data_IF_937637598683
#
_entry.id   IF_937637598683
#
_cell.length_a   1.000
_cell.length_b   1.000
_cell.length_c   1.000
_cell.angle_alpha   90.00
_cell.angle_beta   90.00
_cell.angle_gamma   90.00
#
_symmetry.space_group_name_H-M   'P 1'
#
loop_
_entity.id
_entity.type
_entity.pdbx_description
1 polymer ?
#
# COMPACT_ATOMS: atom_id res chain seq x y z
N UNK A 1 14.50 -6.02 3.13
CA UNK A 1 14.76 -6.69 1.82
C UNK A 1 14.30 -8.26 0.95
N UNK A 2 13.23 -8.34 1.53
CA UNK A 2 12.78 -9.82 1.08
C UNK A 2 12.05 -9.29 -0.28
N UNK A 3 11.47 -8.48 -0.17
CA UNK A 3 10.52 -7.44 -1.34
C UNK A 3 10.66 -6.93 -2.82
N UNK A 4 12.01 -6.57 -2.74
CA UNK A 4 13.02 -6.39 -3.77
C UNK A 4 13.31 -7.32 -4.34
N UNK A 5 13.75 -8.24 -3.29
CA UNK A 5 15.06 -9.31 -4.58
C UNK A 5 13.78 -10.59 -4.79
N UNK A 6 12.85 -10.82 -4.39
CA UNK A 6 11.88 -12.19 -4.47
C UNK A 6 10.86 -11.48 -5.72
N UNK A 7 9.80 -9.84 -5.34
CA UNK A 7 9.45 -9.96 -6.43
C UNK A 7 9.44 -8.23 -7.10
N UNK A 8 10.24 -7.91 -7.04
CA UNK A 8 10.80 -6.76 -7.61
C UNK A 8 10.02 -5.89 -7.20
N UNK A 9 9.12 -5.50 -6.00
CA UNK A 9 8.26 -4.46 -5.25
C UNK A 9 9.30 -3.10 -4.83
N UNK A 10 9.28 -2.01 -5.25
CA UNK A 10 10.08 -1.02 -5.02
C UNK A 10 10.00 -0.25 -3.90
N UNK A 11 10.18 -0.84 -2.96
CA UNK A 11 10.27 -0.23 -1.49
C UNK A 11 11.21 0.39 -1.21
N UNK A 12 10.56 1.33 -0.46
CA UNK A 12 11.78 2.69 0.04
C UNK A 12 11.51 2.47 1.74
N UNK A 13 12.65 2.80 2.24
CA UNK A 13 12.46 3.25 3.78
C UNK A 13 11.28 4.42 4.33
N UNK A 14 10.71 4.37 4.77
CA UNK A 14 9.80 5.64 5.34
C UNK A 14 9.35 5.47 6.94
N UNK A 15 9.09 6.54 7.62
CA UNK A 15 8.61 6.97 8.74
C UNK A 15 6.94 6.65 9.03
N UNK A 16 6.20 5.56 9.53
CA UNK A 16 4.89 5.67 9.50
C UNK A 16 4.39 6.11 11.03
N UNK A 17 3.88 6.97 11.04
CA UNK A 17 2.59 7.32 12.02
C UNK A 17 1.57 7.28 12.25
N UNK A 18 0.82 5.96 12.64
CA UNK A 18 -0.62 5.55 12.51
C UNK A 18 -0.77 5.36 14.22
N UNK A 19 -2.29 6.40 14.09
CA UNK A 19 -3.18 6.20 15.88
C UNK A 19 -4.47 6.46 15.59
N UNK A 20 -4.20 5.15 16.28
CA UNK A 20 -6.34 5.64 17.04
C UNK A 20 -6.76 6.58 17.65
N UNK A 21 -7.82 7.32 17.08
CA UNK A 21 -8.63 8.48 17.46
C UNK A 21 -9.30 8.11 18.29
N UNK A 22 -9.68 9.04 19.77
CA UNK A 22 -10.87 9.10 20.55
C UNK A 22 -11.96 8.73 19.79
N UNK A 23 -12.62 9.30 18.75
CA UNK A 23 -13.89 9.38 17.67
C UNK A 23 -14.28 8.08 17.01
N UNK A 24 -12.89 6.98 17.20
CA UNK A 24 -12.44 5.84 16.12
C UNK A 24 -12.08 5.64 15.14
N UNK A 25 -11.68 6.83 14.26
CA UNK A 25 -11.02 7.00 13.19
C UNK A 25 -9.06 6.59 13.16
N UNK A 26 -8.65 6.13 12.30
CA UNK A 26 -7.03 6.04 12.29
C UNK A 26 -6.77 7.22 11.70
N UNK A 27 -5.66 7.90 12.22
CA UNK A 27 -4.66 8.76 11.20
C UNK A 27 -3.53 7.97 10.98
N UNK A 28 -3.20 8.21 9.65
CA UNK A 28 -2.05 7.57 9.04
C UNK A 28 -0.76 8.46 8.49
N UNK A 29 0.07 8.97 9.14
CA UNK A 29 0.70 9.55 8.47
C UNK A 29 2.26 9.03 7.42
N UNK A 30 3.05 9.44 6.24
CA UNK A 30 3.98 8.68 6.22
C UNK A 30 4.95 10.12 5.48
N UNK A 31 6.32 10.20 5.86
CA UNK A 31 7.66 10.30 5.67
C UNK A 31 8.76 10.25 5.40
N UNK A 32 9.41 11.04 4.80
CA UNK A 32 10.66 9.79 4.28
C UNK A 32 11.95 10.43 5.90
N UNK A 33 12.67 9.49 6.19
CA UNK A 33 13.46 9.84 7.66
C UNK A 33 14.20 10.97 6.99
N UNK A 34 13.47 11.83 8.63
CA UNK A 34 14.39 13.28 8.91
C UNK A 34 13.70 14.04 8.03
N UNK A 35 12.79 13.97 7.46
CA UNK A 35 12.29 14.82 6.66
C UNK A 35 11.01 15.73 8.09
N UNK A 36 10.56 17.00 7.29
CA UNK A 36 10.21 18.51 8.33
C UNK A 36 9.12 17.90 8.04
N UNK A 37 8.57 17.52 6.94
CA UNK A 37 6.68 17.22 6.79
C UNK A 37 6.74 15.77 5.91
N UNK A 38 5.31 15.53 5.85
CA UNK A 38 4.98 14.26 5.30
C UNK A 38 4.73 14.03 3.88
N UNK A 39 4.99 13.42 3.16
CA UNK A 39 4.50 12.88 1.84
C UNK A 39 3.07 12.46 1.58
N UNK A 40 2.93 12.14 2.84
CA UNK A 40 1.19 11.08 2.21
C UNK A 40 0.64 11.28 4.31
N UNK A 41 -0.37 11.58 3.92
CA UNK A 41 -1.42 11.43 5.37
C UNK A 41 -2.80 11.68 5.37
N UNK A 42 -3.34 10.48 5.79
CA UNK A 42 -4.81 10.42 5.62
C UNK A 42 -5.55 9.99 6.70
N UNK A 43 -6.75 10.35 7.26
CA UNK A 43 -7.73 9.70 8.41
C UNK A 43 -9.19 9.08 7.24
N UNK A 44 -8.78 7.66 8.48
CA UNK A 44 -9.84 6.85 7.96
C UNK A 44 -10.70 6.43 9.40
N UNK A 45 -11.75 6.85 8.61
CA UNK A 45 -12.91 7.11 9.68
C UNK A 45 -13.90 5.37 9.30
N UNK A 46 -14.24 4.58 10.05
CA UNK A 46 -15.30 3.45 9.83
C UNK A 46 -16.34 4.14 9.53
N UNK A 47 -17.34 3.69 8.98
CA UNK A 47 -19.01 4.46 8.43
C UNK A 47 -19.91 3.44 9.05
N UNK A 48 -20.34 4.02 10.48
CA UNK A 48 -21.02 3.03 11.49
C UNK A 48 -21.91 2.00 11.10
N UNK A 49 -22.81 2.73 10.86
CA UNK A 49 -23.93 2.12 10.12
C UNK A 49 -24.07 0.42 8.81
N UNK A 50 -22.90 0.99 8.05
CA UNK A 50 -22.47 0.21 7.24
C UNK A 50 -20.90 -1.05 7.64
N UNK A 51 -20.48 -0.38 8.33
CA UNK A 51 -19.28 -0.94 9.15
C UNK A 51 -19.33 -2.64 9.78
N UNK A 52 -20.82 -2.39 10.30
CA UNK A 52 -21.31 -3.74 10.82
C UNK A 52 -21.93 -5.04 10.06
N UNK A 53 -21.34 -4.89 8.95
CA UNK A 53 -21.97 -6.23 7.83
C UNK A 53 -20.68 -6.00 7.43
N UNK A 54 -19.37 -6.74 7.48
CA UNK A 54 -17.91 -6.70 6.94
C UNK A 54 -18.65 -7.56 5.55
N UNK A 55 -17.77 -7.58 4.42
CA UNK A 55 -17.99 -8.05 3.38
C UNK A 55 -17.09 -9.19 3.16
N UNK A 56 -17.07 -10.19 2.92
CA UNK A 56 -15.68 -11.27 2.72
C UNK A 56 -15.26 -10.61 1.42
N UNK A 57 -13.71 -10.72 1.15
CA UNK A 57 -13.04 -10.23 -0.22
C UNK A 57 -12.10 -11.45 0.00
N UNK A 58 -12.22 -11.50 -1.60
CA UNK A 58 -10.51 -12.47 -1.94
C UNK A 58 -10.67 -11.81 -3.43
N UNK A 59 -8.90 -11.98 -3.40
CA UNK A 59 -8.51 -11.21 -4.88
C UNK A 59 -8.70 -12.36 -5.68
N UNK A 60 -8.85 -13.10 -5.19
CA UNK A 60 -9.25 -14.54 -6.50
C UNK A 60 -10.19 -14.47 -7.54
N UNK A 61 -11.20 -13.70 -6.54
CA UNK A 61 -12.53 -13.79 -7.44
C UNK A 61 -12.32 -12.63 -8.63
N UNK A 62 -11.28 -11.74 -8.72
CA UNK A 62 -10.98 -10.75 -9.61
C UNK A 62 -10.16 -11.48 -10.45
N UNK A 63 -9.15 -12.36 -10.46
CA UNK A 63 -8.43 -12.74 -11.29
C UNK A 63 -7.50 -12.36 -11.75
N UNK A 64 -6.88 -12.25 -12.57
CA UNK A 64 -6.24 -11.08 -13.30
C UNK A 64 -6.07 -9.75 -13.19
N UNK A 65 -6.87 -9.20 -12.86
CA UNK A 65 -7.53 -7.97 -11.93
C UNK A 65 -5.93 -7.35 -11.33
N UNK A 66 -5.78 -8.09 -10.69
CA UNK A 66 -4.77 -7.89 -9.37
C UNK A 66 -3.35 -8.48 -9.66
N UNK A 67 -2.87 -8.58 -10.64
CA UNK A 67 -1.41 -8.67 -11.44
C UNK A 67 -0.86 -7.86 -11.40
N UNK A 68 0.33 -8.20 -10.57
CA UNK A 68 1.06 -7.44 -10.60
C UNK A 68 2.54 -7.99 -11.27
N UNK A 69 2.85 -7.01 -12.08
CA UNK A 69 4.02 -7.01 -13.48
C UNK A 69 5.23 -5.88 -13.00
N UNK A 70 5.74 -5.93 -12.74
CA UNK A 70 7.43 -5.10 -12.08
C UNK A 70 8.62 -5.43 -12.59
N UNK A 71 9.10 -4.54 -13.16
CA UNK A 71 10.22 -4.19 -14.15
C UNK A 71 11.57 -4.89 -13.51
N UNK A 72 12.51 -5.18 -13.88
CA UNK A 72 14.13 -4.77 -13.25
C UNK A 72 14.04 -3.60 -11.89
N UNK A 73 14.56 -4.17 -11.23
CA UNK A 73 15.02 -2.85 -10.47
C UNK A 73 16.89 -2.51 -9.92
N UNK A 74 16.97 -1.00 -10.09
CA UNK A 74 18.15 -0.64 -10.43
C UNK A 74 18.93 -0.97 -8.67
N UNK A 75 19.84 -1.00 -8.84
CA UNK A 75 20.54 -0.78 -7.07
C UNK A 75 20.35 0.47 -6.90
N UNK A 76 20.42 0.14 -5.41
CA UNK A 76 20.18 1.63 -4.69
C UNK A 76 21.43 1.72 -3.98
N UNK A 77 21.49 2.80 -2.79
CA UNK A 77 22.67 3.12 -1.96
C UNK A 77 23.09 1.74 -1.91
N UNK A 78 24.67 1.59 -1.94
CA UNK A 78 25.88 0.76 -1.55
C UNK A 78 25.78 0.80 -0.23
N UNK A 79 25.43 1.56 0.79
CA UNK A 79 25.11 0.85 2.32
C UNK A 79 23.58 1.10 2.85
N UNK A 80 22.66 0.48 1.69
CA UNK A 80 21.10 0.18 2.23
C UNK A 80 21.21 -1.09 1.18
N UNK A 81 21.56 -2.36 2.29
CA UNK A 81 21.87 -3.42 1.89
C UNK A 81 19.94 -4.07 1.40
N UNK A 82 19.25 -3.76 1.77
CA UNK A 82 17.66 -3.51 1.26
C UNK A 82 17.40 -2.85 -0.21
N UNK A 83 18.12 -2.06 -0.85
CA UNK A 83 18.16 -1.57 -2.16
C UNK A 83 18.42 -2.61 -3.03
N UNK A 84 18.24 -3.86 -3.16
CA UNK A 84 19.17 -4.75 -4.17
C UNK A 84 18.71 -4.57 -5.73
N UNK A 85 19.51 -4.76 -6.15
CA UNK A 85 19.18 -4.42 -7.80
C UNK A 85 18.81 -5.92 -8.66
N UNK A 86 17.72 -6.19 -9.19
CA UNK A 86 16.99 -7.27 -9.78
C UNK A 86 17.32 -7.40 -11.60
N UNK A 87 17.15 -8.48 -12.16
CA UNK A 87 17.45 -8.34 -13.74
C UNK A 87 16.45 -8.88 -14.33
N UNK A 88 15.39 -9.25 -14.42
CA UNK A 88 14.80 -9.52 -14.93
C UNK A 88 12.96 -8.97 -14.18
N UNK A 89 11.99 -9.23 -14.90
CA UNK A 89 10.61 -9.15 -14.73
C UNK A 89 10.35 -10.33 -13.93
N UNK A 90 9.52 -9.82 -12.72
CA UNK A 90 8.39 -10.68 -11.80
C UNK A 90 6.86 -10.41 -12.49
N UNK A 91 6.18 -11.58 -12.56
CA UNK A 91 4.80 -11.55 -12.34
C UNK A 91 4.33 -12.24 -11.95
N UNK A 92 3.08 -11.83 -10.52
CA UNK A 92 2.61 -12.47 -9.41
C UNK A 92 1.30 -11.76 -9.53
N UNK A 93 0.60 -12.65 -8.76
CA UNK A 93 -1.29 -12.20 -8.50
C UNK A 93 -1.05 -12.82 -6.84
N UNK A 94 -1.07 -11.36 -6.32
CA UNK A 94 -1.09 -11.56 -4.68
C UNK A 94 -2.42 -11.90 -4.19
N UNK A 95 -2.33 -13.02 -3.32
CA UNK A 95 -4.09 -13.20 -2.82
C UNK A 95 -4.04 -12.55 -1.46
N UNK A 96 -5.10 -11.55 -1.68
CA UNK A 96 -6.01 -10.87 -0.13
C UNK A 96 -6.92 -11.45 0.00
N UNK A 97 -7.07 -12.10 0.89
CA UNK A 97 -8.57 -12.50 1.98
C UNK A 97 -8.89 -11.90 3.13
N UNK A 98 -10.28 -11.65 3.03
CA UNK A 98 -10.38 -10.53 4.79
C UNK A 98 -11.80 -9.97 4.41
N UNK A 99 -12.37 -9.23 5.14
CA UNK A 99 -13.39 -8.80 5.52
C UNK A 99 -13.06 -7.42 5.47
N UNK A 100 -13.80 -7.01 4.34
CA UNK A 100 -13.41 -5.63 3.63
C UNK A 100 -15.24 -4.71 4.91
N UNK A 101 -14.51 -3.58 5.48
CA UNK A 101 -15.81 -2.78 5.90
C UNK A 101 -15.63 -1.00 5.20
N UNK A 102 -16.65 -0.27 4.96
CA UNK A 102 -16.92 0.67 4.66
C UNK A 102 -16.06 1.87 5.22
N UNK A 103 -15.58 2.51 4.67
CA UNK A 103 -14.70 3.49 5.77
C UNK A 103 -14.52 5.32 4.69
N UNK A 104 -14.61 6.13 5.66
CA UNK A 104 -14.90 7.07 4.83
C UNK A 104 -12.86 7.81 4.99
N UNK A 105 -12.66 8.07 4.07
CA UNK A 105 -11.13 8.14 3.67
C UNK A 105 -11.02 9.60 3.63
N UNK A 106 -9.89 10.71 4.12
CA UNK A 106 -9.57 11.93 4.00
C UNK A 106 -8.96 12.29 3.64
N UNK A 107 -8.08 13.27 2.73
CA UNK A 107 -6.47 13.58 2.74
C UNK A 107 -6.20 15.00 4.11
N UNK A 108 -5.00 14.27 4.59
CA UNK A 108 -4.47 15.33 5.35
C UNK A 108 -3.91 16.68 4.99
N UNK A 109 -3.31 16.41 3.90
CA UNK A 109 -2.30 17.42 2.83
C UNK A 109 -3.73 18.32 2.16
N UNK A 110 -3.69 19.39 2.62
CA UNK A 110 -4.48 20.45 1.87
C UNK A 110 -5.62 19.59 1.19
N UNK A 111 -6.28 18.75 2.21
CA UNK A 111 -7.69 17.41 1.62
C UNK A 111 -7.27 16.84 0.75
N UNK A 112 -5.91 16.30 0.35
CA UNK A 112 -5.45 15.20 -0.51
C UNK A 112 -4.86 14.77 0.20
N UNK A 113 -4.35 13.19 -0.50
CA UNK A 113 -3.65 12.16 0.40
C UNK A 113 -2.03 12.22 0.13
N UNK A 114 -1.77 13.44 -0.90
CA UNK A 114 -0.34 13.08 -1.29
C UNK A 114 0.26 14.55 -1.44
N UNK A 115 1.56 15.36 -1.27
CA UNK A 115 1.93 16.25 -1.46
C UNK A 115 2.56 16.28 -3.13
N UNK A 116 2.54 15.65 -4.19
CA UNK A 116 2.70 15.28 -5.43
C UNK A 116 4.42 15.35 -5.71
N UNK A 117 4.96 15.00 -5.19
CA UNK A 117 6.47 14.37 -5.00
C UNK A 117 6.56 13.11 -4.66
N UNK A 118 6.37 12.89 -3.33
CA UNK A 118 6.53 11.80 -2.43
C UNK A 118 5.62 10.85 -3.18
N UNK A 119 3.93 11.58 -2.55
CA UNK A 119 3.03 10.68 -3.34
C UNK A 119 2.12 11.33 -4.19
N UNK A 120 1.37 10.70 -5.37
CA UNK A 120 0.83 11.18 -5.63
C UNK A 120 -0.55 12.08 -4.99
N UNK A 121 -0.34 13.30 -5.30
CA UNK A 121 -1.79 14.34 -4.59
C UNK A 121 -3.65 14.03 -5.47
N UNK A 122 -3.92 13.17 -4.88
CA UNK A 122 -5.29 12.59 -4.60
C UNK A 122 -5.91 13.05 -3.88
N UNK A 123 -7.19 13.11 -4.31
CA UNK A 123 -8.65 13.73 -3.28
C UNK A 123 -8.85 12.54 -3.69
N UNK A 124 -9.41 11.93 -2.38
CA UNK A 124 -10.12 10.64 -2.38
C UNK A 124 -11.44 10.39 -2.43
N UNK A 125 -12.45 9.44 -3.28
CA UNK A 125 -13.78 9.65 -3.40
C UNK A 125 -14.84 9.48 -2.10
N UNK A 126 -13.92 9.99 -0.90
CA UNK A 126 -14.56 9.83 0.07
C UNK A 126 -14.89 8.83 1.43
N UNK A 127 -15.36 7.39 -0.46
CA UNK A 127 -15.78 6.19 0.87
C UNK A 127 -14.50 5.15 -0.13
N UNK A 128 -14.00 4.15 0.77
CA UNK A 128 -13.32 3.16 0.58
C UNK A 128 -13.13 1.90 2.07
N UNK A 129 -12.42 0.82 1.10
CA UNK A 129 -12.72 -0.10 2.63
C UNK A 129 -11.66 -0.14 3.37
N UNK A 130 -11.77 -0.68 4.27
CA UNK A 130 -10.85 -0.86 5.61
C UNK A 130 -10.70 -2.69 5.66
N UNK A 131 -9.93 -2.79 5.58
CA UNK A 131 -9.75 -4.61 6.12
C UNK A 131 -9.08 -4.38 7.89
N UNK A 132 -9.63 -4.81 8.92
CA UNK A 132 -9.37 -4.70 9.93
C UNK A 132 -8.00 -6.45 10.32
N UNK A 133 -8.48 -7.00 9.52
CA UNK A 133 -7.79 -8.06 9.09
C UNK A 133 -7.40 -8.41 7.79
N UNK A 134 -6.38 -8.71 7.48
CA UNK A 134 -6.28 -9.20 6.22
C UNK A 134 -5.05 -10.55 6.00
N UNK A 135 -5.88 -11.63 5.33
CA UNK A 135 -4.30 -12.06 4.90
C UNK A 135 -3.39 -11.91 3.71
N UNK A 136 -2.41 -11.96 3.08
CA UNK A 136 -1.43 -11.25 2.30
C UNK A 136 -0.66 -12.78 2.45
N UNK A 137 -0.79 -12.71 0.68
CA UNK A 137 0.17 -14.06 0.24
C UNK A 137 0.84 -13.62 -1.19
N UNK A 138 1.83 -13.09 -1.49
CA UNK A 138 2.25 -12.80 -2.62
C UNK A 138 2.57 -14.43 -3.41
N UNK A 139 2.87 -15.55 -3.30
CA UNK A 139 3.37 -16.57 -3.69
C UNK A 139 5.15 -16.75 -4.50
N UNK A 140 4.93 -17.53 -5.30
CA UNK A 140 6.10 -17.11 -5.83
C UNK A 140 5.99 -16.63 -7.61
N UNK A 141 7.00 -15.76 -7.26
CA UNK A 141 6.14 -15.05 -9.04
C UNK A 141 7.22 -15.83 -10.22
N UNK A 142 6.48 -15.72 -11.22
CA UNK A 142 6.89 -15.85 -12.29
C UNK A 142 8.01 -14.87 -12.85
N UNK A 143 9.14 -15.49 -13.40
CA UNK A 143 10.03 -14.10 -13.77
C UNK A 143 10.71 -14.35 -15.12
N UNK A 144 10.52 -13.41 -15.97
CA UNK A 144 11.18 -13.37 -17.48
C UNK A 144 12.26 -12.37 -17.79
N UNK A 145 13.14 -12.48 -19.02
CA UNK A 145 13.70 -11.41 -19.11
C UNK A 145 13.61 -10.75 -20.39
N UNK A 146 11.92 -10.67 -20.71
CA UNK A 146 11.07 -9.64 -21.99
C UNK A 146 9.69 -9.79 -20.79
N UNK A 147 9.36 -8.64 -21.15
CA UNK A 147 7.71 -8.30 -20.67
C UNK A 147 6.91 -8.92 -21.95
#
# INVERSE_FOLDING_TARGET
>A
MLGRRNWNIPKQVADFAIKTQPDGSTAVTVALPGATAPFFKATIKPVTLLSHIPIPFNTQWLGSHFNLVQPPLPAGDPERLEEVATTRWAELIPVMKGRVQLASITGGIGGKLGDREGFPAVVPWSVGGHMASVDLDFGVPTVSDTK
#
